data_IF_894398432198
#
_entry.id   IF_894398432198
#
_cell.length_a   1.000
_cell.length_b   1.000
_cell.length_c   1.000
_cell.angle_alpha   90.00
_cell.angle_beta   90.00
_cell.angle_gamma   90.00
#
_symmetry.space_group_name_H-M   'P 1'
#
loop_
_entity.id
_entity.type
_entity.pdbx_description
1 polymer ?
#
# COMPACT_ATOMS: atom_id res chain seq x y z
N UNK A 1 -10.37 38.55 -2.18
CA UNK A 1 -11.00 37.17 -0.92
C UNK A 1 -9.40 37.20 -0.75
N UNK A 2 -9.22 37.14 0.48
CA UNK A 2 -7.84 37.13 1.09
C UNK A 2 -7.56 35.35 1.01
N UNK A 3 -7.09 34.84 0.96
CA UNK A 3 -6.32 33.08 1.46
C UNK A 3 -5.30 33.28 2.08
N UNK A 4 -6.04 32.61 3.54
CA UNK A 4 -5.69 32.38 5.12
C UNK A 4 -3.99 31.62 4.42
N UNK A 5 -3.25 31.86 4.52
CA UNK A 5 -1.76 30.89 4.53
C UNK A 5 -1.92 30.42 6.22
N UNK A 6 -1.58 29.63 6.25
CA UNK A 6 -1.72 28.86 7.69
C UNK A 6 0.26 28.44 7.66
N UNK A 7 0.46 29.37 8.34
CA UNK A 7 1.83 28.72 8.16
C UNK A 7 2.39 27.55 9.47
N UNK A 8 2.73 26.47 8.93
CA UNK A 8 2.88 25.04 9.52
C UNK A 8 4.66 25.32 10.35
N UNK A 9 4.78 25.52 11.61
CA UNK A 9 5.67 25.00 12.47
C UNK A 9 6.64 23.70 11.90
N UNK A 10 8.03 24.62 11.54
CA UNK A 10 8.97 23.40 10.93
C UNK A 10 9.52 22.72 12.21
N UNK A 11 10.13 21.30 11.52
CA UNK A 11 10.87 20.61 12.15
C UNK A 11 11.76 21.29 13.32
N UNK A 12 12.40 22.56 12.80
CA UNK A 12 13.04 22.90 13.64
C UNK A 12 12.75 23.76 14.77
N UNK A 13 11.59 24.20 14.35
CA UNK A 13 10.80 25.22 15.36
C UNK A 13 10.20 24.19 16.87
N UNK A 14 9.61 22.87 15.94
CA UNK A 14 9.17 22.06 17.30
C UNK A 14 10.21 21.68 17.76
N UNK A 15 11.45 21.26 17.33
CA UNK A 15 12.39 20.59 17.81
C UNK A 15 13.12 21.99 19.21
N UNK A 16 12.82 23.43 18.99
CA UNK A 16 12.92 24.27 19.92
C UNK A 16 12.49 24.12 20.84
N UNK A 17 11.23 23.87 20.76
CA UNK A 17 9.58 24.40 21.00
C UNK A 17 9.52 23.62 22.25
N UNK A 18 10.00 22.04 21.87
CA UNK A 18 10.02 20.82 22.69
C UNK A 18 11.30 21.17 24.32
N UNK A 19 12.58 21.24 23.47
CA UNK A 19 13.60 22.06 24.19
C UNK A 19 12.90 23.20 25.66
N UNK A 20 12.67 24.30 24.97
CA UNK A 20 11.79 25.62 25.62
C UNK A 20 10.73 24.46 27.06
N UNK A 21 9.96 23.76 26.34
CA UNK A 21 9.00 23.18 27.46
C UNK A 21 10.01 22.10 28.40
N UNK A 22 11.28 21.29 27.80
CA UNK A 22 12.09 20.33 28.70
C UNK A 22 13.40 20.55 28.60
N UNK A 23 13.40 21.69 29.86
CA UNK A 23 15.07 22.26 30.14
C UNK A 23 15.75 21.19 30.21
N UNK A 24 15.59 19.98 30.59
CA UNK A 24 16.70 18.95 31.37
C UNK A 24 17.09 17.95 30.23
N UNK A 25 16.07 18.21 29.15
CA UNK A 25 16.71 17.45 27.74
C UNK A 25 18.23 17.41 27.29
N UNK A 26 19.06 16.61 27.18
CA UNK A 26 20.61 16.89 27.28
C UNK A 26 20.17 17.97 25.55
N UNK A 27 21.25 18.65 25.37
CA UNK A 27 20.99 19.17 24.19
C UNK A 27 21.42 18.29 22.85
N UNK A 28 20.38 18.13 22.24
CA UNK A 28 20.63 17.27 20.97
C UNK A 28 21.28 18.37 19.97
N UNK A 29 22.57 17.86 19.87
CA UNK A 29 23.09 18.35 18.21
C UNK A 29 22.49 17.69 17.53
N UNK A 30 21.60 19.37 16.64
CA UNK A 30 20.79 18.88 15.62
C UNK A 30 21.58 17.83 14.96
N UNK A 31 21.48 16.72 14.58
CA UNK A 31 21.59 15.83 13.61
C UNK A 31 21.30 16.05 12.48
N UNK A 32 21.74 16.58 11.59
CA UNK A 32 21.35 16.51 10.36
C UNK A 32 21.19 15.48 9.83
N UNK A 33 19.47 15.26 9.87
CA UNK A 33 19.11 14.30 9.11
C UNK A 33 19.25 15.26 7.85
N UNK A 34 20.32 15.17 7.37
CA UNK A 34 20.07 15.59 5.64
C UNK A 34 19.43 14.64 5.31
N UNK A 35 18.16 15.62 4.70
CA UNK A 35 17.74 14.95 3.61
C UNK A 35 18.42 14.65 2.79
N UNK A 36 19.17 13.23 2.99
CA UNK A 36 20.12 12.76 1.74
C UNK A 36 19.42 11.44 1.76
N UNK A 37 17.97 11.26 1.82
CA UNK A 37 17.37 10.78 0.61
C UNK A 37 17.63 11.62 -0.52
N UNK A 38 18.41 11.28 -1.37
CA UNK A 38 18.25 11.74 -2.60
C UNK A 38 17.20 12.54 -3.27
N UNK A 39 17.02 13.70 -2.75
CA UNK A 39 15.83 14.23 -3.36
C UNK A 39 16.08 14.10 -5.23
N UNK A 40 15.34 13.00 -5.01
CA UNK A 40 14.76 12.66 -6.99
C UNK A 40 14.51 14.35 -7.22
N UNK A 41 14.81 15.05 -7.57
CA UNK A 41 14.17 16.00 -8.43
C UNK A 41 13.02 15.44 -8.98
N UNK A 42 12.25 14.80 -9.00
CA UNK A 42 10.95 14.17 -9.46
C UNK A 42 10.91 15.12 -11.17
N UNK A 43 11.78 15.15 -12.22
CA UNK A 43 11.53 15.82 -13.11
C UNK A 43 10.31 15.88 -13.47
N UNK A 44 9.25 17.45 -13.41
CA UNK A 44 8.17 17.26 -13.63
C UNK A 44 7.28 16.41 -14.33
N UNK A 45 6.52 15.70 -13.66
CA UNK A 45 5.81 14.64 -14.54
C UNK A 45 5.38 14.89 -16.05
N UNK A 46 6.09 14.06 -16.86
CA UNK A 46 6.21 14.28 -18.00
C UNK A 46 4.34 14.30 -18.75
N UNK A 47 4.89 14.87 -19.40
CA UNK A 47 3.29 15.59 -20.06
C UNK A 47 2.73 13.73 -21.00
N UNK A 48 3.07 13.38 -20.90
CA UNK A 48 2.54 11.14 -21.06
C UNK A 48 2.08 10.85 -19.43
N UNK A 49 2.92 11.19 -18.71
CA UNK A 49 2.31 10.55 -17.08
C UNK A 49 0.99 11.67 -16.99
N UNK A 50 1.27 12.68 -17.61
CA UNK A 50 -0.55 13.24 -16.82
C UNK A 50 -1.36 13.02 -18.02
N UNK A 51 -1.18 12.95 -19.19
CA UNK A 51 -2.38 12.23 -20.05
C UNK A 51 -2.66 10.62 -19.19
N UNK A 52 -1.59 10.00 -18.86
CA UNK A 52 -1.82 8.85 -18.32
C UNK A 52 -2.94 8.55 -16.90
N UNK A 53 -2.31 9.88 -16.31
CA UNK A 53 -3.10 9.91 -14.97
C UNK A 53 -4.35 9.73 -15.37
N UNK A 54 -4.83 10.90 -15.94
CA UNK A 54 -6.53 11.12 -16.88
C UNK A 54 -6.86 9.48 -17.18
N UNK A 55 -6.22 9.50 -17.71
CA UNK A 55 -6.74 7.91 -18.87
C UNK A 55 -7.24 7.08 -17.45
N UNK A 56 -6.15 6.71 -16.09
CA UNK A 56 -6.35 6.27 -15.25
C UNK A 56 -7.25 6.74 -14.16
N UNK A 57 -8.18 7.69 -14.11
CA UNK A 57 -9.07 8.48 -13.37
C UNK A 57 -10.11 8.00 -14.03
N UNK A 58 -10.08 8.00 -15.35
CA UNK A 58 -11.50 8.02 -16.31
C UNK A 58 -11.60 6.27 -16.38
N UNK A 59 -10.72 5.88 -15.95
CA UNK A 59 -10.81 4.04 -16.65
C UNK A 59 -11.24 3.40 -15.02
N UNK A 60 -10.76 4.22 -13.82
CA UNK A 60 -11.15 3.67 -12.59
C UNK A 60 -12.67 4.31 -12.36
N UNK A 61 -13.02 5.27 -12.94
CA UNK A 61 -14.57 5.82 -12.84
C UNK A 61 -15.19 4.55 -13.56
N UNK A 62 -14.87 3.78 -14.64
CA UNK A 62 -15.58 2.61 -15.22
C UNK A 62 -15.81 2.18 -14.33
N UNK A 63 -14.17 1.73 -14.22
CA UNK A 63 -14.56 0.04 -13.20
C UNK A 63 -15.37 0.07 -12.13
N UNK A 64 -15.54 1.47 -11.47
CA UNK A 64 -16.71 1.31 -10.49
C UNK A 64 -18.11 1.38 -10.86
N UNK A 65 -18.24 1.70 -12.16
CA UNK A 65 -19.74 1.63 -12.70
C UNK A 65 -19.73 0.43 -12.95
N UNK A 66 -18.67 -0.32 -13.18
CA UNK A 66 -19.30 -2.20 -13.53
C UNK A 66 -18.66 -2.02 -15.12
N UNK A 67 -17.74 -1.46 -15.91
CA UNK A 67 -17.81 -1.92 -17.34
C UNK A 67 -15.84 -1.36 -16.65
N UNK A 68 -15.99 -2.78 -16.99
CA UNK A 68 -14.50 -3.36 -16.72
C UNK A 68 -14.11 -2.89 -18.08
N UNK A 69 -14.60 -3.59 -19.47
CA UNK A 69 -13.51 -3.97 -20.10
C UNK A 69 -13.35 -2.32 -21.03
N UNK A 70 -14.14 -1.57 -20.52
CA UNK A 70 -14.13 0.14 -20.67
C UNK A 70 -12.90 0.49 -20.14
N UNK A 71 -12.94 0.27 -18.59
CA UNK A 71 -11.50 0.31 -18.09
C UNK A 71 -10.21 -0.07 -18.39
N UNK A 72 -10.40 -1.49 -19.10
CA UNK A 72 -9.24 -2.04 -19.58
C UNK A 72 -8.78 -1.46 -20.40
N UNK A 73 -9.35 -0.86 -21.60
CA UNK A 73 -9.12 -0.10 -22.90
C UNK A 73 -8.26 1.33 -22.43
N UNK A 74 -8.88 1.85 -21.41
CA UNK A 74 -8.15 3.30 -20.98
C UNK A 74 -7.02 2.78 -20.13
N UNK A 75 -6.56 1.73 -19.45
CA UNK A 75 -5.46 1.11 -18.84
C UNK A 75 -4.70 0.47 -19.72
N UNK A 76 -4.81 0.30 -20.61
CA UNK A 76 -4.05 -0.16 -22.11
C UNK A 76 -3.81 1.09 -22.57
N UNK A 77 -4.33 2.19 -22.81
CA UNK A 77 -4.23 3.49 -23.39
C UNK A 77 -3.15 4.35 -22.27
N UNK A 78 -3.58 4.33 -21.25
CA UNK A 78 -2.43 4.30 -20.60
C UNK A 78 -0.79 3.86 -20.51
N UNK A 79 -0.85 2.87 -20.32
CA UNK A 79 0.40 2.14 -20.33
C UNK A 79 0.96 2.65 -21.72
N UNK A 80 -0.04 2.78 -23.06
CA UNK A 80 1.29 2.97 -24.08
C UNK A 80 1.52 4.49 -23.64
N UNK A 81 1.21 5.12 -23.33
CA UNK A 81 1.29 6.42 -23.33
C UNK A 81 2.09 6.92 -22.23
N UNK A 82 2.36 5.91 -21.35
CA UNK A 82 3.82 6.03 -20.55
C UNK A 82 3.75 4.66 -19.72
N UNK A 83 5.06 4.02 -20.55
CA UNK A 83 5.12 2.81 -20.39
C UNK A 83 6.27 2.22 -19.08
N UNK A 84 6.86 3.51 -18.57
CA UNK A 84 7.38 3.19 -17.03
C UNK A 84 6.70 3.62 -16.22
N UNK A 85 5.19 4.59 -16.34
CA UNK A 85 4.25 4.27 -15.32
C UNK A 85 3.64 3.34 -14.25
N UNK A 86 4.37 2.76 -13.23
CA UNK A 86 4.08 1.66 -12.73
C UNK A 86 2.30 1.43 -12.67
N UNK A 87 2.01 2.70 -11.87
CA UNK A 87 0.29 2.81 -11.35
C UNK A 87 -0.55 2.63 -12.68
N UNK A 88 -0.26 2.93 -13.97
CA UNK A 88 -1.11 2.06 -14.63
C UNK A 88 -1.55 1.07 -15.00
N UNK A 89 -0.38 0.13 -14.83
CA UNK A 89 0.00 -1.10 -14.66
C UNK A 89 -0.48 -1.76 -13.62
N UNK A 90 -0.81 -1.33 -12.36
CA UNK A 90 -1.24 -1.78 -10.81
C UNK A 90 -2.83 -1.73 -11.18
N UNK A 91 -3.25 -0.32 -11.86
CA UNK A 91 -4.93 -0.11 -12.00
C UNK A 91 -5.48 -1.30 -13.22
N UNK A 92 -4.62 -1.65 -13.94
CA UNK A 92 -5.13 -2.84 -15.02
C UNK A 92 -4.89 -4.46 -14.72
N UNK A 93 -3.82 -4.65 -14.20
CA UNK A 93 -3.79 -5.79 -13.02
C UNK A 93 -5.04 -5.98 -12.30
N UNK A 94 -5.65 -4.92 -11.28
CA UNK A 94 -6.84 -4.69 -10.75
C UNK A 94 -8.23 -5.76 -11.69
N UNK A 95 -7.68 -4.34 -13.00
CA UNK A 95 -9.54 -4.87 -13.80
C UNK A 95 -9.01 -6.52 -14.31
N UNK A 96 -8.09 -7.09 -14.79
CA UNK A 96 -8.23 -8.10 -15.05
C UNK A 96 -8.35 -9.37 -13.85
N UNK A 97 -8.05 -8.90 -12.64
CA UNK A 97 -8.59 -9.44 -11.82
C UNK A 97 -10.27 -9.81 -11.66
N UNK A 98 -10.63 -8.74 -11.73
CA UNK A 98 -12.08 -8.36 -11.80
C UNK A 98 -12.78 -9.44 -12.77
N UNK A 99 -12.37 -9.36 -14.19
CA UNK A 99 -12.15 -10.38 -14.93
C UNK A 99 -12.17 -11.65 -14.98
N UNK A 100 -11.22 -12.19 -14.00
CA UNK A 100 -10.58 -13.21 -13.85
C UNK A 100 -9.74 -13.78 -14.32
N UNK A 101 -8.73 -12.79 -15.08
CA UNK A 101 -7.50 -12.74 -16.33
C UNK A 101 -6.28 -13.04 -14.49
N UNK A 102 -6.26 -13.85 -13.81
CA UNK A 102 -5.17 -13.32 -12.95
C UNK A 102 -4.09 -13.94 -13.16
N UNK A 103 -3.47 -14.81 -14.59
CA UNK A 103 -2.15 -14.73 -14.78
C UNK A 103 -1.61 -12.82 -15.51
N UNK A 104 -2.67 -12.69 -16.05
CA UNK A 104 -2.32 -11.39 -16.13
C UNK A 104 -2.59 -10.29 -15.86
N UNK A 105 -3.01 -10.15 -14.41
CA UNK A 105 -2.90 -9.45 -13.58
C UNK A 105 -1.01 -9.67 -12.94
N UNK A 106 -0.83 -11.29 -12.56
CA UNK A 106 0.39 -11.24 -11.78
C UNK A 106 1.71 -10.48 -12.64
N UNK A 107 1.41 -10.44 -14.04
CA UNK A 107 2.76 -10.02 -15.08
C UNK A 107 2.72 -8.72 -14.90
N UNK A 108 1.07 -7.93 -14.43
CA UNK A 108 1.14 -6.29 -14.49
C UNK A 108 1.82 -6.04 -13.40
N UNK A 109 1.29 -6.69 -12.32
CA UNK A 109 2.07 -6.61 -10.74
C UNK A 109 3.43 -6.54 -10.73
N UNK A 110 3.87 -7.08 -11.22
CA UNK A 110 5.55 -8.03 -11.25
C UNK A 110 5.89 -6.66 -11.98
N UNK A 111 5.18 -6.71 -13.21
CA UNK A 111 6.09 -5.11 -13.73
C UNK A 111 6.17 -3.77 -13.11
N UNK A 112 4.95 -3.39 -12.74
CA UNK A 112 4.59 -2.46 -11.58
C UNK A 112 5.79 -2.04 -10.06
N UNK A 113 6.05 -3.51 -9.82
CA UNK A 113 7.26 -3.70 -8.54
C UNK A 113 8.36 -3.62 -9.30
N UNK A 114 8.49 -3.56 -10.36
CA UNK A 114 10.24 -3.25 -11.12
C UNK A 114 10.03 -2.06 -11.42
N UNK A 115 8.78 -1.67 -11.87
CA UNK A 115 9.10 -0.28 -12.56
C UNK A 115 9.35 0.80 -11.40
N UNK A 116 8.62 0.89 -10.41
CA UNK A 116 8.49 1.54 -9.02
C UNK A 116 10.00 0.75 -8.17
N UNK A 117 10.74 -0.21 -8.39
CA UNK A 117 11.97 -0.48 -7.94
C UNK A 117 11.85 -1.37 -6.36
N UNK A 118 10.59 -1.81 -6.21
CA UNK A 118 9.80 -1.82 -5.28
C UNK A 118 9.93 -1.27 -3.60
N UNK A 119 9.94 0.02 -4.24
CA UNK A 119 9.26 1.04 -3.19
C UNK A 119 8.15 2.12 -3.03
N UNK A 120 7.92 2.76 -2.73
CA UNK A 120 6.84 3.56 -2.48
C UNK A 120 5.22 3.27 -2.69
N UNK A 121 4.56 4.00 -3.78
CA UNK A 121 2.70 4.07 -2.92
C UNK A 121 2.68 2.44 -3.92
N UNK A 122 3.57 2.79 -5.81
CA UNK A 122 2.98 1.81 -6.39
C UNK A 122 3.49 0.02 -6.56
N UNK A 123 4.42 0.17 -5.22
CA UNK A 123 5.52 -0.90 -4.90
C UNK A 123 3.77 -1.35 -4.08
N UNK A 124 4.00 -0.77 -2.88
CA UNK A 124 2.69 -1.38 -1.82
C UNK A 124 1.76 -2.01 -2.57
N UNK A 125 0.75 -1.40 -3.12
CA UNK A 125 -0.38 -1.73 -3.82
C UNK A 125 -0.16 -3.12 -4.27
N UNK A 126 1.25 -2.99 -5.44
CA UNK A 126 1.27 -4.24 -6.25
C UNK A 126 1.32 -5.24 -5.53
N UNK A 127 2.33 -5.54 -4.49
CA UNK A 127 2.94 -6.36 -4.02
C UNK A 127 1.79 -6.92 -2.96
N UNK A 128 0.81 -5.78 -2.41
CA UNK A 128 -0.47 -6.31 -1.80
C UNK A 128 -2.01 -7.02 -2.98
N UNK A 129 -1.49 -6.98 -3.86
CA UNK A 129 -2.40 -7.58 -4.78
C UNK A 129 -1.91 -9.00 -5.10
N UNK A 130 -0.48 -8.79 -5.36
CA UNK A 130 0.09 -9.73 -5.93
C UNK A 130 0.23 -11.09 -4.83
N UNK A 131 0.35 -10.86 -3.49
CA UNK A 131 0.14 -11.64 -2.53
C UNK A 131 -1.25 -12.01 -2.30
N UNK A 132 -2.43 -11.43 -2.56
CA UNK A 132 -4.18 -11.99 -3.11
C UNK A 132 -3.91 -13.00 -3.98
N UNK A 133 -3.48 -12.67 -4.93
CA UNK A 133 -3.56 -13.36 -6.12
C UNK A 133 -2.92 -15.07 -5.94
N UNK A 134 -1.50 -15.00 -5.17
CA UNK A 134 -0.63 -16.03 -5.14
C UNK A 134 -1.55 -17.02 -3.75
N UNK A 135 -2.43 -16.76 -2.85
CA UNK A 135 -2.43 -17.00 -1.65
C UNK A 135 -4.15 -17.85 -2.36
N UNK A 136 -4.71 -16.90 -3.18
CA UNK A 136 -6.07 -17.56 -4.40
C UNK A 136 -5.30 -18.75 -4.97
N UNK A 137 -3.92 -18.67 -5.34
CA UNK A 137 -3.57 -19.93 -6.48
C UNK A 137 -3.19 -20.82 -5.41
N UNK A 138 -3.30 -20.67 -4.20
CA UNK A 138 -2.55 -21.83 -2.94
C UNK A 138 -0.94 -21.65 -2.71
N UNK A 139 -0.22 -20.30 -3.88
CA UNK A 139 1.10 -20.42 -2.88
C UNK A 139 1.10 -19.66 -1.82
N UNK A 140 1.21 -19.66 -0.67
CA UNK A 140 1.15 -19.33 0.41
C UNK A 140 2.42 -18.82 0.88
N UNK A 141 3.28 -18.95 0.53
CA UNK A 141 5.19 -18.89 1.02
C UNK A 141 4.92 -17.77 0.62
N UNK A 142 5.09 -17.45 -0.64
CA UNK A 142 5.18 -16.59 -1.67
C UNK A 142 4.34 -15.32 -1.16
N UNK A 143 3.00 -15.57 -1.33
CA UNK A 143 2.21 -14.77 -0.92
C UNK A 143 2.54 -13.88 0.48
N UNK A 144 2.72 -14.57 1.31
CA UNK A 144 3.49 -14.15 2.84
C UNK A 144 5.07 -13.04 3.01
N UNK A 145 5.38 -13.53 1.85
CA UNK A 145 6.92 -12.92 1.42
C UNK A 145 6.05 -11.48 0.30
N UNK A 146 5.37 -11.21 -0.42
CA UNK A 146 4.81 -10.01 -0.82
C UNK A 146 3.92 -9.36 0.00
N UNK A 147 3.02 -10.15 1.33
CA UNK A 147 2.87 -9.19 2.36
C UNK A 147 3.38 -8.45 3.32
N UNK A 148 4.93 -9.07 3.80
CA UNK A 148 5.67 -8.79 3.85
C UNK A 148 6.63 -7.63 3.72
N UNK A 149 6.89 -7.43 2.23
CA UNK A 149 7.43 -6.26 1.77
C UNK A 149 6.21 -5.36 1.64
N UNK A 150 4.94 -5.37 1.21
CA UNK A 150 3.83 -4.27 1.30
C UNK A 150 3.71 -4.25 2.69
N UNK A 151 3.89 -4.91 4.14
CA UNK A 151 3.90 -3.86 5.39
C UNK A 151 5.15 -3.52 5.87
N UNK A 152 6.03 -3.49 5.12
CA UNK A 152 7.58 -2.90 5.68
C UNK A 152 7.29 -1.32 4.84
N UNK A 153 6.59 -1.17 3.41
CA UNK A 153 6.21 -0.20 3.27
C UNK A 153 4.72 0.93 3.78
N UNK A 154 4.49 0.30 4.85
CA UNK A 154 3.41 0.84 5.59
C UNK A 154 1.66 0.42 5.41
N UNK A 155 1.55 -1.19 4.61
CA UNK A 155 0.12 -1.43 4.52
C UNK A 155 -0.43 -2.45 5.49
N UNK A 156 -1.26 -1.33 5.88
CA UNK A 156 -1.93 -2.18 7.51
C UNK A 156 -2.40 -3.43 7.11
N UNK A 157 -3.52 -3.57 5.92
CA UNK A 157 -3.92 -4.88 5.76
C UNK A 157 -2.75 -5.96 5.29
N UNK A 158 -1.97 -5.63 4.87
CA UNK A 158 -0.55 -6.93 4.70
C UNK A 158 0.19 -7.17 6.28
N UNK A 159 0.07 -6.42 6.89
CA UNK A 159 0.61 -6.45 8.62
C UNK A 159 -0.70 -7.52 8.95
N UNK A 160 -2.06 -6.92 8.82
CA UNK A 160 -2.69 -7.84 9.41
C UNK A 160 -2.96 -9.89 8.66
N UNK A 161 -2.52 -9.65 7.49
CA UNK A 161 -2.52 -10.99 6.53
C UNK A 161 -1.32 -11.66 7.23
N UNK A 162 0.26 -11.10 7.99
CA UNK A 162 0.88 -11.77 8.47
C UNK A 162 1.05 -12.10 9.60
N UNK A 163 0.01 -11.16 10.45
CA UNK A 163 -0.21 -11.68 11.74
C UNK A 163 -1.09 -13.31 11.55
N UNK A 164 -2.34 -12.81 11.13
CA UNK A 164 -3.00 -14.36 10.68
C UNK A 164 -2.05 -15.53 9.95
N UNK A 165 -1.89 -15.10 9.65
CA UNK A 165 -0.57 -16.55 9.10
C UNK A 165 0.06 -16.58 9.93
N UNK A 166 0.35 -16.46 11.15
CA UNK A 166 1.34 -16.78 12.54
C UNK A 166 0.51 -17.75 13.03
N UNK A 167 0.96 -19.18 13.20
CA UNK A 167 -0.21 -20.66 13.56
C UNK A 167 0.05 -20.46 14.95
N UNK A 168 0.80 -19.82 15.80
CA UNK A 168 0.74 -19.26 17.11
C UNK A 168 -0.60 -18.26 17.56
N UNK A 169 -0.50 -17.33 16.41
CA UNK A 169 -1.73 -16.29 16.60
C UNK A 169 -3.08 -17.06 16.38
N UNK A 170 -3.13 -17.52 15.43
CA UNK A 170 -4.32 -18.23 14.67
C UNK A 170 -4.54 -19.56 15.76
N UNK A 171 -4.14 -20.15 16.89
CA UNK A 171 -4.02 -21.18 17.89
C UNK A 171 -4.33 -20.53 19.19
N UNK A 172 -3.87 -19.09 19.60
CA UNK A 172 -4.04 -18.62 20.12
C UNK A 172 -5.93 -17.80 20.40
N UNK A 173 -6.15 -16.90 19.03
CA UNK A 173 -7.46 -16.74 18.60
C UNK A 173 -8.27 -17.77 18.80
N UNK A 174 -8.05 -19.15 18.44
CA UNK A 174 -8.93 -20.22 18.53
C UNK A 174 -9.69 -20.75 20.08
N UNK A 175 -8.23 -20.36 20.85
CA UNK A 175 -8.60 -20.49 21.85
C UNK A 175 -9.27 -19.74 23.41
N UNK A 176 -8.68 -17.97 22.47
CA UNK A 176 -9.57 -17.21 22.88
C UNK A 176 -10.98 -17.14 22.84
N UNK A 177 -11.31 -17.28 21.52
CA UNK A 177 -12.75 -17.72 20.94
C UNK A 177 -13.71 -18.64 21.73
N UNK A 178 -13.20 -19.89 22.03
CA UNK A 178 -13.85 -21.00 22.44
C UNK A 178 -14.08 -20.11 24.13
N UNK A 179 -13.29 -19.57 24.68
CA UNK A 179 -13.17 -19.78 26.38
C UNK A 179 -14.14 -18.55 26.13
N UNK A 180 -14.40 -17.37 25.17
CA UNK A 180 -15.28 -16.34 25.57
C UNK A 180 -16.54 -17.28 25.17
N UNK A 181 -16.81 -17.41 23.69
CA UNK A 181 -17.87 -19.01 23.67
C UNK A 181 -18.51 -19.48 24.67
N UNK A 182 -17.80 -19.81 25.85
CA UNK A 182 -18.24 -21.11 27.03
C UNK A 182 -18.72 -19.61 27.70
N UNK A 183 -17.95 -18.23 28.30
CA UNK A 183 -18.35 -17.31 28.95
C UNK A 183 -19.65 -17.37 28.65
N UNK A 184 -20.28 -16.65 26.99
CA UNK A 184 -21.24 -16.33 27.17
C UNK A 184 -22.72 -16.81 27.07
N UNK A 185 -22.16 -17.97 26.86
CA UNK A 185 -23.20 -19.20 26.92
C UNK A 185 -23.74 -20.20 28.01
N UNK A 186 -22.69 -19.39 29.38
CA UNK A 186 -22.54 -20.37 30.33
C UNK A 186 -22.82 -22.01 30.64
N UNK A 187 -21.53 -22.22 29.80
CA UNK A 187 -21.23 -23.73 29.49
C UNK A 187 -19.96 -23.70 30.94
N UNK A 188 -20.15 -24.03 32.34
CA UNK A 188 -19.07 -24.47 33.10
C UNK A 188 -18.49 -25.68 32.77
N UNK A 189 -16.78 -25.40 32.70
CA UNK A 189 -16.23 -26.78 32.60
C UNK A 189 -16.69 -27.31 33.47
N UNK A 190 -17.19 -28.82 32.98
CA UNK A 190 -17.34 -29.55 34.08
C UNK A 190 -15.91 -30.80 33.79
N UNK A 191 -15.31 -30.18 35.50
CA UNK A 191 -13.94 -30.72 35.38
C UNK A 191 -13.87 -31.86 35.37
#
# INVERSE_FOLDING_TARGET
MATSMKCEITSHDNAVLSQIFNPNLPFLECEEETCNTPVFIEAPPSQAVLEAKELELQGVKLAETGDIDGALNLFNQAVAKAPEWPSAYNNRAQAYRMKGQNEEALLDLSKAIQLSNGIGKPAKQAFTQRALLRKLAGNDEDALEDFKRAAQLGNEFAKQQIIAANPYAAMCNAMLGEVIHKIRTGEQSTN
#
